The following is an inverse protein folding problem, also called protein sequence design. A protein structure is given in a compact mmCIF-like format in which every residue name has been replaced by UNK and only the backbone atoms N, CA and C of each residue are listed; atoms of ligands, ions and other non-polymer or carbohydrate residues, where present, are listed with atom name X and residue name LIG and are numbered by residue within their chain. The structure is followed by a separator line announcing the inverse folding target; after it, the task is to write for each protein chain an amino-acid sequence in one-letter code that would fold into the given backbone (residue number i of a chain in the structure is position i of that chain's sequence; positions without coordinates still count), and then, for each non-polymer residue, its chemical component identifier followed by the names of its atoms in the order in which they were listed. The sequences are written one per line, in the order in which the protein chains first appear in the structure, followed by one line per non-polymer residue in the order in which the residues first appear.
data_IF_502320513245
#
_entry.id   IF_502320513245
#
_cell.length_a   1.000
_cell.length_b   1.000
_cell.length_c   1.000
_cell.angle_alpha   90.00
_cell.angle_beta   90.00
_cell.angle_gamma   90.00
#
_symmetry.space_group_name_H-M   'P 1'
#
loop_
_entity.id
_entity.type
_entity.pdbx_description
1 polymer ?
#
# COMPACT_ATOMS: atom_id res chain seq x y z
N UNK A 1 19.10 1.12 -17.07
CA UNK A 1 19.50 1.70 -15.90
C UNK A 1 21.13 1.89 -14.66
N UNK A 2 21.54 2.70 -14.89
CA UNK A 2 23.10 2.83 -13.84
C UNK A 2 22.74 2.82 -12.09
N UNK A 3 22.82 1.78 -11.54
CA UNK A 3 22.94 1.46 -10.13
C UNK A 3 23.79 3.29 -9.71
N UNK A 4 23.22 3.55 -8.90
CA UNK A 4 23.65 4.93 -8.49
C UNK A 4 24.26 4.80 -7.02
N UNK A 5 23.19 4.02 -5.91
CA UNK A 5 23.35 3.76 -4.60
C UNK A 5 22.82 2.10 -4.23
N UNK A 6 23.88 1.66 -3.04
CA UNK A 6 23.18 0.28 -2.38
C UNK A 6 22.70 0.98 -1.11
N UNK A 7 22.24 1.20 -0.17
CA UNK A 7 21.33 1.42 0.71
C UNK A 7 21.55 0.16 1.85
N UNK A 8 22.67 0.26 3.00
CA UNK A 8 22.52 -0.81 4.12
C UNK A 8 21.68 -0.48 5.16
N UNK A 9 20.96 -1.28 6.15
CA UNK A 9 20.15 -1.42 7.13
C UNK A 9 21.63 -0.33 8.29
N UNK A 10 21.12 0.63 8.33
CA UNK A 10 22.09 1.41 9.41
C UNK A 10 22.21 1.11 10.67
N UNK A 11 21.69 0.04 10.80
CA UNK A 11 21.19 -0.38 12.19
C UNK A 11 21.47 -2.16 12.48
N UNK A 12 22.08 -2.77 11.25
CA UNK A 12 22.16 -3.74 11.10
C UNK A 12 22.93 -4.74 12.27
N UNK A 13 23.32 -4.05 13.22
CA UNK A 13 24.55 -4.74 14.63
C UNK A 13 23.49 -4.54 15.21
N UNK A 14 22.50 -3.71 15.50
CA UNK A 14 21.33 -3.85 16.36
C UNK A 14 20.46 -4.94 17.24
N UNK A 15 19.88 -5.54 18.02
CA UNK A 15 19.62 -6.78 19.25
C UNK A 15 18.83 -8.04 18.15
N UNK A 16 18.54 -7.55 17.31
CA UNK A 16 18.20 -9.37 16.56
C UNK A 16 17.83 -9.41 15.07
N UNK A 17 18.02 -10.03 14.82
CA UNK A 17 18.13 -10.40 13.04
C UNK A 17 16.47 -11.03 12.52
N UNK A 18 16.36 -10.11 11.78
CA UNK A 18 14.14 -9.65 10.84
C UNK A 18 14.04 -8.17 10.76
N UNK A 19 14.74 -7.09 11.22
CA UNK A 19 14.33 -5.94 11.15
C UNK A 19 13.59 -5.73 9.95
N UNK A 20 13.76 -6.42 8.39
CA UNK A 20 13.08 -6.32 7.15
C UNK A 20 13.26 -4.78 7.13
N UNK A 21 14.79 -4.49 6.70
CA UNK A 21 14.73 -3.16 5.85
C UNK A 21 14.72 -3.25 4.44
N UNK A 22 14.04 -2.24 4.27
CA UNK A 22 13.42 -1.81 2.51
C UNK A 22 12.09 -2.66 2.70
N UNK A 23 11.66 -2.81 3.22
CA UNK A 23 10.33 -3.28 3.32
C UNK A 23 9.27 -2.53 3.12
N UNK A 24 9.46 -1.23 2.98
CA UNK A 24 8.40 -0.31 2.59
C UNK A 24 9.75 1.12 1.80
N UNK A 25 9.41 1.30 0.91
CA UNK A 25 10.26 2.36 0.21
C UNK A 25 9.93 3.66 -0.51
N UNK A 26 9.65 4.83 -0.26
CA UNK A 26 9.87 6.17 -0.88
C UNK A 26 10.51 6.80 -1.45
N UNK A 27 9.89 7.66 -2.09
CA UNK A 27 11.04 8.52 -2.55
C UNK A 27 10.88 9.52 -3.63
N UNK A 28 11.41 10.82 -3.06
CA UNK A 28 11.13 12.51 -3.69
C UNK A 28 12.52 13.11 -4.00
N UNK A 29 12.37 13.67 -4.52
CA UNK A 29 13.70 14.67 -5.20
C UNK A 29 14.77 14.80 -4.25
N UNK A 30 14.63 14.96 -3.04
CA UNK A 30 15.60 15.18 -1.86
C UNK A 30 15.99 14.04 -1.65
N UNK A 31 14.99 13.04 -1.09
CA UNK A 31 15.22 11.85 0.32
C UNK A 31 15.06 10.88 -0.60
N UNK A 32 15.54 10.06 -0.07
CA UNK A 32 15.07 8.38 -0.35
C UNK A 32 14.27 7.84 1.69
N UNK A 33 13.47 7.39 1.59
CA UNK A 33 12.70 6.94 2.89
C UNK A 33 12.73 5.60 2.67
N UNK A 34 13.50 4.73 3.11
CA UNK A 34 13.90 3.20 3.61
C UNK A 34 12.90 2.97 5.00
N UNK A 35 11.80 1.57 5.36
CA UNK A 35 11.17 1.68 6.80
C UNK A 35 12.03 -0.07 6.99
N UNK A 36 12.76 -0.50 8.05
CA UNK A 36 12.95 -1.31 8.49
C UNK A 36 11.52 -1.62 9.61
N UNK A 37 10.49 -2.55 9.04
CA UNK A 37 9.22 -2.24 9.86
C UNK A 37 9.40 -3.05 10.95
N UNK A 38 10.39 -4.01 11.34
CA UNK A 38 10.12 -5.19 12.70
C UNK A 38 11.28 -4.76 13.63
N UNK A 39 12.22 -3.60 13.28
CA UNK A 39 13.14 -3.24 14.22
C UNK A 39 12.88 -3.19 15.03
N UNK A 40 13.87 -3.59 16.24
CA UNK A 40 13.78 -3.62 17.60
C UNK A 40 14.49 -2.19 18.37
N UNK A 41 13.33 -1.48 19.39
CA UNK A 41 14.26 -0.64 20.01
C UNK A 41 13.86 -0.71 21.39
N UNK A 42 14.59 0.44 22.04
CA UNK A 42 14.92 0.39 23.87
C UNK A 42 13.45 0.39 24.46
N UNK A 43 12.32 0.40 23.48
CA UNK A 43 11.24 0.14 23.86
C UNK A 43 10.48 -1.26 23.63
N UNK A 44 10.92 -1.92 22.81
CA UNK A 44 10.02 -3.16 22.50
C UNK A 44 10.64 -3.70 21.30
N UNK A 45 9.93 -5.16 20.99
CA UNK A 45 10.46 -5.90 19.50
C UNK A 45 9.41 -5.37 18.39
N UNK A 46 10.30 -5.15 17.46
CA UNK A 46 9.15 -5.03 16.12
C UNK A 46 8.39 -3.38 16.44
N UNK A 47 8.64 -2.22 16.95
CA UNK A 47 8.58 -1.51 16.71
C UNK A 47 8.51 -0.58 15.73
N UNK A 48 9.62 -0.82 14.86
CA UNK A 48 10.09 -0.23 13.24
C UNK A 48 10.82 0.84 13.31
N UNK A 49 11.13 1.10 12.16
CA UNK A 49 12.33 2.16 12.20
C UNK A 49 11.76 2.81 10.78
N UNK A 50 12.28 4.11 10.58
CA UNK A 50 12.23 4.38 9.13
C UNK A 50 13.72 5.70 9.34
N UNK A 51 14.06 5.08 7.87
CA UNK A 51 15.97 5.98 7.35
C UNK A 51 15.38 6.88 6.18
N UNK A 52 15.69 8.02 6.45
CA UNK A 52 16.00 8.79 5.33
C UNK A 52 17.35 9.07 4.97
N UNK A 53 17.66 9.19 3.74
CA UNK A 53 18.67 9.10 2.46
C UNK A 53 18.66 10.17 2.14
N UNK A 54 19.55 11.11 2.22
CA UNK A 54 19.93 11.98 0.74
C UNK A 54 19.87 12.12 -0.64
N UNK A 55 18.97 11.99 -0.95
CA UNK A 55 18.94 11.50 -2.63
C UNK A 55 19.94 12.08 -3.29
N UNK A 56 20.96 13.35 -3.05
CA UNK A 56 22.03 13.50 -4.19
C UNK A 56 23.06 12.81 -3.50
N UNK A 57 23.32 12.33 -2.55
CA UNK A 57 24.76 11.48 -2.07
C UNK A 57 24.36 9.76 -1.48
N UNK A 58 23.47 9.30 -1.26
CA UNK A 58 23.09 8.37 -0.71
C UNK A 58 23.45 8.00 0.67
N UNK A 59 23.61 9.18 1.27
CA UNK A 59 24.33 9.36 2.92
C UNK A 59 22.80 9.52 4.07
N UNK A 60 22.85 8.42 4.72
CA UNK A 60 21.81 8.67 6.17
C UNK A 60 21.70 10.03 6.91
N UNK A 61 20.54 10.57 6.08
CA UNK A 61 20.18 11.78 6.91
C UNK A 61 19.79 11.58 8.31
N UNK A 62 18.87 11.01 8.57
CA UNK A 62 18.15 10.61 9.52
C UNK A 62 17.58 9.23 9.97
N UNK A 63 17.46 9.06 10.88
CA UNK A 63 16.98 7.76 11.51
C UNK A 63 15.42 8.44 12.61
N UNK A 64 14.65 7.83 12.45
CA UNK A 64 13.12 8.61 12.63
C UNK A 64 12.37 7.12 13.25
N UNK A 65 12.53 6.89 14.84
CA UNK A 65 11.90 5.73 15.62
C UNK A 65 10.15 6.10 15.52
N UNK A 66 9.35 4.96 16.20
CA UNK A 66 7.97 5.21 16.23
C UNK A 66 7.86 6.40 17.18
N UNK A 67 6.68 7.32 16.89
CA UNK A 67 6.79 8.20 17.86
C UNK A 67 5.82 8.00 18.97
N UNK A 68 5.26 6.58 18.44
CA UNK A 68 4.39 6.00 19.99
C UNK A 68 5.04 5.67 20.83
N UNK A 69 4.95 6.09 22.25
CA UNK A 69 5.44 6.19 23.44
C UNK A 69 4.86 5.32 24.33
N UNK A 70 3.94 5.03 23.57
CA UNK A 70 2.67 3.95 24.82
C UNK A 70 3.54 2.38 24.36
N UNK A 71 4.44 1.71 24.70
CA UNK A 71 5.01 0.77 24.75
C UNK A 71 4.18 -0.72 24.52
N UNK A 72 3.86 -0.94 23.15
CA UNK A 72 3.47 -2.66 22.93
C UNK A 72 4.00 -2.80 21.71
N UNK A 73 4.86 -3.77 21.91
CA UNK A 73 5.14 -4.88 21.18
C UNK A 73 4.81 -4.86 19.78
N UNK A 74 4.95 -4.60 18.71
CA UNK A 74 4.78 -4.95 17.52
C UNK A 74 4.02 -3.81 16.49
N UNK A 75 4.29 -2.56 16.93
CA UNK A 75 3.33 -1.58 16.05
C UNK A 75 4.18 -1.45 14.65
N UNK A 76 4.74 -2.00 14.65
CA UNK A 76 5.55 -2.02 13.03
C UNK A 76 5.51 -0.71 12.32
N UNK A 77 5.85 0.33 12.80
CA UNK A 77 6.08 1.83 12.21
C UNK A 77 6.85 1.24 11.13
N UNK A 78 6.20 1.95 10.08
CA UNK A 78 6.88 1.78 8.39
C UNK A 78 6.28 0.40 7.75
N UNK A 79 5.31 -0.21 8.19
CA UNK A 79 4.70 -1.17 7.36
C UNK A 79 4.19 -0.42 6.17
N UNK A 80 3.77 0.31 5.66
CA UNK A 80 3.49 1.20 4.57
C UNK A 80 4.00 2.65 4.72
N UNK A 81 4.69 2.93 3.53
CA UNK A 81 4.73 4.57 3.46
C UNK A 81 4.38 5.02 1.85
N UNK A 82 4.35 5.89 2.03
CA UNK A 82 4.25 7.07 0.64
C UNK A 82 4.61 8.18 0.91
N UNK A 83 5.32 9.22 0.07
CA UNK A 83 6.06 10.29 0.02
C UNK A 83 5.33 11.64 -0.71
N UNK A 84 5.29 12.54 -0.57
CA UNK A 84 4.85 14.04 -1.45
C UNK A 84 5.59 14.92 -0.73
N UNK A 85 6.52 15.49 -1.80
CA UNK A 85 8.08 16.81 -1.84
C UNK A 85 8.35 16.02 -0.28
N UNK A 86 8.44 16.81 0.72
CA UNK A 86 9.65 16.41 1.50
C UNK A 86 8.59 15.47 2.76
N UNK A 87 7.49 15.48 2.75
CA UNK A 87 5.96 15.06 3.56
C UNK A 87 6.18 13.37 3.40
N UNK A 88 6.41 12.36 4.23
CA UNK A 88 6.63 11.14 4.34
C UNK A 88 5.12 11.09 5.34
N UNK A 89 4.41 9.85 5.03
CA UNK A 89 2.92 9.52 5.57
C UNK A 89 3.70 8.13 5.46
N UNK A 90 3.61 7.66 6.99
CA UNK A 90 3.96 6.11 7.56
C UNK A 90 2.79 5.71 8.85
N UNK A 91 2.46 4.22 7.98
CA UNK A 91 1.32 3.89 8.62
C UNK A 91 2.45 2.84 9.52
N UNK A 92 1.55 2.66 10.78
CA UNK A 92 1.91 2.23 12.01
C UNK A 92 0.19 0.87 12.24
N UNK A 93 0.19 -0.09 11.39
CA UNK A 93 -1.51 -0.76 11.73
C UNK A 93 -1.55 -1.53 12.78
N UNK A 94 -0.18 -1.85 13.63
CA UNK A 94 -0.84 -2.69 14.59
C UNK A 94 -0.06 -2.04 16.22
N UNK A 95 -0.44 -0.47 16.42
CA UNK A 95 -0.27 0.22 17.15
C UNK A 95 -1.45 0.16 18.07
N UNK A 96 -1.92 -0.26 19.42
CA UNK A 96 -2.79 0.02 19.97
C UNK A 96 -3.92 -1.06 19.90
N UNK A 97 -3.06 -2.16 20.52
CA UNK A 97 -3.75 -3.65 19.97
C UNK A 97 -4.87 -3.80 18.75
N UNK A 98 -3.93 -3.22 17.36
CA UNK A 98 -4.35 -3.43 16.51
C UNK A 98 -5.26 -2.13 15.72
N UNK A 99 -5.93 -1.34 16.56
CA UNK A 99 -6.62 0.02 16.18
C UNK A 99 -5.89 0.55 14.77
N UNK A 100 -4.43 0.72 15.01
CA UNK A 100 -3.73 1.32 14.31
C UNK A 100 -3.35 2.88 14.19
N UNK A 101 -2.50 3.23 13.47
CA UNK A 101 -1.82 4.92 13.70
C UNK A 101 -1.49 5.06 11.82
N UNK A 102 -1.34 6.13 11.61
CA UNK A 102 -0.52 6.72 10.48
C UNK A 102 0.25 8.28 11.10
N UNK A 103 1.05 8.67 10.66
CA UNK A 103 2.14 9.74 10.77
C UNK A 103 2.72 10.90 9.67
N UNK A 104 2.01 11.99 9.72
CA UNK A 104 2.52 12.69 8.75
C UNK A 104 4.10 13.28 9.31
N UNK A 105 5.27 13.19 9.06
CA UNK A 105 6.57 13.15 9.31
C UNK A 105 6.98 13.97 8.34
N UNK A 106 8.23 15.30 8.56
CA UNK A 106 8.16 16.21 7.73
C UNK A 106 10.29 15.21 7.61
N UNK A 107 10.32 14.91 6.60
CA UNK A 107 11.79 14.35 6.01
C UNK A 107 12.99 15.06 6.83
N UNK A 108 12.85 16.22 6.21
CA UNK A 108 14.43 16.93 6.38
C UNK A 108 14.39 17.68 7.80
N UNK A 109 13.55 17.01 8.55
CA UNK A 109 13.53 17.60 10.13
C UNK A 109 13.45 15.92 10.88
N UNK A 110 13.01 15.51 10.41
CA UNK A 110 12.55 13.89 11.29
C UNK A 110 10.87 14.30 12.08
N UNK A 111 10.64 15.32 11.65
CA UNK A 111 9.54 15.87 13.26
C UNK A 111 8.37 15.24 12.81
N UNK A 112 7.39 14.84 13.29
CA UNK A 112 5.95 14.48 13.08
C UNK A 112 5.05 15.56 13.37
N UNK A 113 4.87 15.89 11.75
CA UNK A 113 3.92 17.30 11.95
C UNK A 113 2.54 16.74 12.46
N UNK A 114 1.63 15.52 12.46
CA UNK A 114 0.39 14.86 12.75
C UNK A 114 0.47 13.51 12.78
N UNK A 115 0.38 13.50 13.89
CA UNK A 115 -0.53 11.84 14.39
C UNK A 115 -1.83 11.92 13.96
N UNK A 116 -2.27 10.62 12.78
CA UNK A 116 -3.45 10.64 12.71
C UNK A 116 -4.13 9.46 13.00
N UNK A 117 -5.05 9.38 14.34
CA UNK A 117 -5.44 8.47 14.66
C UNK A 117 -6.57 8.22 13.90
N UNK A 118 -7.19 6.76 13.81
CA UNK A 118 -8.05 6.11 13.80
C UNK A 118 -9.51 6.58 14.03
N UNK A 119 -10.43 7.43 13.06
CA UNK A 119 -11.62 8.23 13.36
C UNK A 119 -12.94 7.48 14.04
N UNK A 120 -12.57 6.32 13.94
CA UNK A 120 -14.03 5.14 14.52
C UNK A 120 -13.31 4.15 15.43
N UNK A 121 -12.29 4.46 16.58
CA UNK A 121 -11.46 3.65 17.25
C UNK A 121 -12.33 3.08 17.77
N UNK A 122 -13.64 3.25 18.52
CA UNK A 122 -14.42 2.85 18.97
C UNK A 122 -15.88 1.81 18.36
N UNK A 123 -15.47 1.87 16.99
CA UNK A 123 -16.75 1.28 16.26
C UNK A 123 -17.30 -0.26 17.01
N UNK A 124 -18.35 -0.94 16.63
CA UNK A 124 -18.80 -1.70 17.21
C UNK A 124 -18.05 -2.96 16.98
N UNK A 125 -17.37 -3.64 17.43
CA UNK A 125 -17.15 -5.13 17.24
C UNK A 125 -15.23 -4.92 18.20
N UNK A 126 -14.56 -4.29 17.83
CA UNK A 126 -13.04 -4.70 18.30
C UNK A 126 -12.34 -3.85 17.99
N UNK A 127 -10.95 -3.75 18.92
CA UNK A 127 -9.58 -3.59 18.25
C UNK A 127 -8.96 -4.74 17.14
N UNK A 128 -9.13 -4.28 15.61
CA UNK A 128 -8.47 -4.94 14.81
C UNK A 128 -8.28 -4.18 13.77
N UNK A 129 -8.76 -2.98 13.56
CA UNK A 129 -9.30 -2.30 12.36
C UNK A 129 -8.20 -2.31 11.41
N UNK A 130 -6.48 -1.95 12.31
CA UNK A 130 -5.30 -2.03 11.34
C UNK A 130 -5.33 -0.29 10.15
N UNK A 131 -5.99 0.18 11.26
CA UNK A 131 -5.56 1.69 10.22
C UNK A 131 -3.93 2.39 10.47
N UNK A 132 -3.89 1.99 8.83
CA UNK A 132 -2.44 2.56 8.11
C UNK A 132 -1.86 1.18 7.78
N UNK A 133 -2.68 0.32 7.08
CA UNK A 133 -2.19 -0.96 6.50
C UNK A 133 -1.57 -0.36 5.29
N UNK A 134 -2.12 0.61 4.55
CA UNK A 134 -1.76 0.73 3.36
C UNK A 134 -2.13 2.54 3.69
N UNK A 135 -1.05 3.18 2.81
CA UNK A 135 -1.18 4.63 2.45
C UNK A 135 -0.94 5.45 0.89
N UNK A 136 -1.35 6.30 0.83
CA UNK A 136 -0.70 6.83 -0.50
C UNK A 136 -0.95 8.87 0.26
N UNK A 137 -0.19 9.27 -0.20
CA UNK A 137 -0.19 10.89 -0.37
C UNK A 137 0.09 11.61 -1.54
N UNK A 138 -0.24 12.80 -1.85
CA UNK A 138 -0.35 13.33 -3.32
C UNK A 138 -1.47 14.60 -3.00
N UNK A 139 -0.35 15.83 -3.53
CA UNK A 139 -1.08 17.51 -3.99
C UNK A 139 -1.81 18.01 -2.37
N UNK A 140 -0.96 17.95 -1.01
CA UNK A 140 -1.76 18.38 -0.03
C UNK A 140 -2.80 16.89 0.42
N UNK A 141 -3.39 16.17 -0.40
CA UNK A 141 -4.66 14.73 0.48
C UNK A 141 -3.60 14.13 0.79
N UNK A 142 -3.82 12.81 1.76
CA UNK A 142 -4.15 11.60 1.72
C UNK A 142 -4.73 11.12 2.46
N UNK A 143 -4.47 9.57 1.87
CA UNK A 143 -5.52 8.10 2.14
C UNK A 143 -4.80 7.56 2.92
N UNK A 144 -5.60 6.38 3.93
CA UNK A 144 -5.46 6.02 4.98
C UNK A 144 -6.34 4.75 4.76
N UNK A 145 -5.91 3.45 5.12
CA UNK A 145 -7.10 2.23 4.88
C UNK A 145 -7.10 1.84 6.15
N UNK A 146 -8.11 1.10 6.81
CA UNK A 146 -8.09 0.21 7.68
C UNK A 146 -9.24 -1.14 7.04
N UNK A 147 -8.80 -2.01 6.65
CA UNK A 147 -9.39 -3.04 5.93
C UNK A 147 -10.30 -3.69 7.02
N UNK A 148 -10.14 -3.95 7.98
CA UNK A 148 -11.09 -4.93 9.49
C UNK A 148 -11.85 -4.29 10.05
N UNK A 149 -11.56 -2.99 10.31
CA UNK A 149 -12.90 -2.06 10.40
C UNK A 149 -13.97 -2.46 10.44
N UNK A 150 -14.71 -2.35 11.78
CA UNK A 150 -16.08 -3.02 11.61
C UNK A 150 -16.95 -2.02 10.66
N UNK A 151 -18.46 -1.99 10.21
CA UNK A 151 -19.14 -0.76 9.82
C UNK A 151 -20.74 -1.42 10.51
N UNK A 152 -21.28 -0.91 11.11
CA UNK A 152 -22.42 -1.51 11.66
C UNK A 152 -23.18 -2.65 11.38
N UNK A 153 -22.82 -3.43 12.00
CA UNK A 153 -23.49 -4.81 11.43
C UNK A 153 -22.55 -5.95 10.48
N UNK A 154 -21.50 -5.29 10.02
CA UNK A 154 -20.76 -6.27 8.82
C UNK A 154 -19.79 -6.17 9.18
N UNK A 155 -18.65 -7.10 10.12
CA UNK A 155 -17.38 -7.66 10.52
C UNK A 155 -16.56 -7.31 9.25
N UNK A 156 -15.34 -6.31 10.05
CA UNK A 156 -14.05 -6.53 8.50
C UNK A 156 -14.67 -5.95 7.64
N UNK A 157 -15.74 -5.28 7.19
CA UNK A 157 -16.17 -4.86 5.73
C UNK A 157 -15.26 -3.73 5.54
N UNK A 158 -14.05 -2.74 6.40
CA UNK A 158 -13.60 -1.93 6.13
C UNK A 158 -13.91 -0.33 5.55
N UNK A 159 -12.95 0.16 5.83
CA UNK A 159 -13.04 1.10 5.81
C UNK A 159 -11.88 2.51 5.15
N UNK A 160 -12.05 3.17 4.18
CA UNK A 160 -10.21 4.54 4.40
C UNK A 160 -10.45 5.87 4.61
N UNK A 161 -10.02 6.30 4.74
CA UNK A 161 -9.86 7.75 5.28
C UNK A 161 -9.24 8.80 4.34
N UNK A 162 -9.71 10.23 4.01
CA UNK A 162 -8.94 10.91 3.56
C UNK A 162 -8.40 12.29 4.27
N UNK A 163 -7.35 12.68 4.33
CA UNK A 163 -6.96 13.46 5.87
C UNK A 163 -6.49 14.68 4.95
N UNK A 164 -6.57 15.77 5.42
CA UNK A 164 -5.99 17.00 4.73
C UNK A 164 -4.19 16.85 5.49
N UNK A 165 -3.19 17.27 4.75
CA UNK A 165 -2.32 17.51 5.25
C UNK A 165 -1.46 17.82 5.91
N UNK A 166 -1.76 19.61 5.59
CA UNK A 166 -1.30 20.52 6.48
C UNK A 166 -1.76 20.63 7.70
N UNK A 167 -2.95 19.99 7.74
CA UNK A 167 -3.87 20.22 9.05
C UNK A 167 -4.07 19.34 10.09
N UNK A 168 -3.63 17.61 9.51
CA UNK A 168 -4.34 16.24 9.78
C UNK A 168 -5.78 16.42 10.00
N UNK A 169 -6.28 16.62 9.08
CA UNK A 169 -7.84 17.21 10.16
C UNK A 169 -7.98 16.30 8.96
N UNK A 170 -9.38 14.97 9.47
CA UNK A 170 -10.08 14.46 8.30
C UNK A 170 -11.28 15.14 7.35
N UNK A 171 -10.85 14.74 5.60
CA UNK A 171 -11.96 15.32 5.10
C UNK A 171 -12.65 14.34 4.79
N UNK A 172 -12.98 13.31 4.46
CA UNK A 172 -13.92 12.14 4.31
C UNK A 172 -13.09 10.81 4.98
N UNK A 173 -14.43 10.18 4.93
CA UNK A 173 -14.46 8.93 5.38
C UNK A 173 -15.57 8.19 3.82
N UNK A 174 -14.57 6.95 3.45
CA UNK A 174 -15.20 6.31 2.83
C UNK A 174 -15.45 4.74 2.73
N UNK A 175 -16.82 4.30 2.94
CA UNK A 175 -17.46 2.96 3.12
C UNK A 175 -17.38 2.54 1.95
N UNK A 176 -17.20 1.02 2.17
CA UNK A 176 -17.39 0.12 1.26
C UNK A 176 -19.10 0.26 0.62
N UNK A 177 -19.15 0.83 -0.75
CA UNK A 177 -20.30 0.71 -1.24
C UNK A 177 -21.41 -0.32 -1.51
N UNK A 178 -20.55 -1.68 -1.19
CA UNK A 178 -21.02 -3.17 -1.72
C UNK A 178 -20.93 -3.82 -0.52
N UNK A 179 -21.52 -3.06 0.67
CA UNK A 179 -21.66 -3.59 2.06
C UNK A 179 -23.18 -4.42 2.41
N UNK A 180 -23.24 -5.17 1.45
CA UNK A 180 -24.82 -5.86 1.00
C UNK A 180 -25.12 -6.93 1.84
N UNK A 181 -24.60 -7.20 2.87
CA UNK A 181 -24.76 -8.23 3.94
C UNK A 181 -24.83 -9.93 3.58
N UNK A 182 -23.23 -10.03 2.74
CA UNK A 182 -23.02 -11.25 2.81
C UNK A 182 -21.75 -11.47 4.11
N UNK A 183 -22.22 -11.38 5.34
CA UNK A 183 -21.44 -10.76 6.30
C UNK A 183 -19.92 -11.03 6.25
N UNK A 184 -19.31 -10.14 6.47
CA UNK A 184 -17.70 -9.71 6.08
C UNK A 184 -16.51 -10.45 5.43
N UNK A 185 -15.64 -9.35 5.52
CA UNK A 185 -14.56 -10.15 5.09
C UNK A 185 -13.73 -9.33 3.78
N UNK A 186 -14.67 -8.00 3.38
CA UNK A 186 -14.52 -7.55 1.77
C UNK A 186 -13.27 -7.01 1.74
N UNK A 187 -12.62 -6.13 3.17
CA UNK A 187 -11.70 -5.83 3.64
C UNK A 187 -11.25 -4.19 2.78
N UNK A 188 -12.01 -3.64 2.26
CA UNK A 188 -12.33 -2.27 1.76
C UNK A 188 -10.89 -1.61 2.38
N UNK A 189 -9.92 -0.67 1.66
CA UNK A 189 -9.20 0.14 2.21
C UNK A 189 -7.74 -0.73 2.57
N UNK A 190 -7.71 -2.47 2.04
CA UNK A 190 -6.85 -3.45 2.50
C UNK A 190 -5.61 -2.39 1.13
N UNK A 191 -5.75 -1.58 0.19
CA UNK A 191 -5.03 -1.32 -0.99
C UNK A 191 -5.73 0.37 -1.18
N UNK A 192 -4.63 1.05 -1.30
CA UNK A 192 -5.03 2.59 -1.48
C UNK A 192 -4.28 3.43 -2.67
N UNK A 193 -4.99 4.45 -3.02
CA UNK A 193 -3.86 5.25 -3.93
C UNK A 193 -4.75 6.53 -4.19
N UNK A 194 -4.08 7.57 -4.59
CA UNK A 194 -4.25 8.98 -4.45
C UNK A 194 -4.04 9.85 -5.63
N UNK A 195 -4.32 10.76 -6.70
CA UNK A 195 -3.97 11.24 -7.89
C UNK A 195 -4.50 12.06 -8.27
N UNK A 196 -4.26 13.46 -7.85
CA UNK A 196 -5.08 14.80 -8.19
C UNK A 196 -6.59 14.92 -7.35
N UNK A 197 -7.35 14.77 -8.11
CA UNK A 197 -8.81 14.81 -7.83
C UNK A 197 -9.76 13.61 -7.62
N UNK A 198 -9.02 12.02 -7.37
CA UNK A 198 -9.20 10.75 -7.19
C UNK A 198 -8.39 10.28 -6.63
N UNK A 199 -9.19 9.59 -5.62
CA UNK A 199 -8.72 8.55 -5.19
C UNK A 199 -9.07 6.93 -5.38
N UNK A 200 -8.16 5.97 -5.12
CA UNK A 200 -8.55 4.32 -5.35
C UNK A 200 -8.57 4.07 -4.18
N UNK A 201 -9.48 3.04 -3.87
CA UNK A 201 -9.41 2.09 -3.33
C UNK A 201 -9.87 0.33 -2.79
N UNK A 202 -8.91 -0.56 -2.64
CA UNK A 202 -9.36 -1.65 -2.76
C UNK A 202 -10.02 -2.09 -2.12
N UNK A 203 -10.85 -3.48 -2.73
CA UNK A 203 -11.84 -4.27 -1.18
C UNK A 203 -11.54 -5.96 -1.88
N UNK A 204 -10.47 -6.17 -1.38
CA UNK A 204 -10.26 -7.87 -1.71
C UNK A 204 -10.96 -8.83 -1.55
N UNK A 205 -12.07 -8.86 -0.99
CA UNK A 205 -13.19 -9.46 -0.04
C UNK A 205 -14.06 -9.52 -1.20
N UNK A 206 -14.63 -8.56 -1.55
CA UNK A 206 -15.76 -7.64 -2.26
C UNK A 206 -16.61 -9.16 -2.91
N UNK A 207 -17.63 -8.99 -3.18
CA UNK A 207 -18.58 -9.88 -4.33
C UNK A 207 -18.98 -8.88 -5.65
N UNK A 208 -18.43 -9.78 -6.80
CA UNK A 208 -18.93 -9.38 -8.15
C UNK A 208 -20.10 -10.09 -8.42
N UNK A 209 -21.05 -9.87 -7.53
CA UNK A 209 -22.46 -10.65 -7.99
C UNK A 209 -22.73 -12.25 -7.24
N UNK A 210 -20.91 -12.79 -7.74
CA UNK A 210 -21.00 -14.23 -7.64
C UNK A 210 -20.00 -14.62 -6.51
N UNK A 211 -19.29 -13.90 -6.20
CA UNK A 211 -18.05 -14.81 -6.12
C UNK A 211 -16.74 -13.71 -5.43
N UNK A 212 -16.47 -13.94 -4.27
CA UNK A 212 -15.22 -13.01 -3.22
C UNK A 212 -14.02 -12.80 -4.51
N UNK A 213 -14.14 -12.17 -5.15
CA UNK A 213 -13.17 -11.89 -6.33
C UNK A 213 -12.26 -10.19 -6.60
N UNK A 214 -12.77 -9.33 -5.45
CA UNK A 214 -12.43 -8.00 -4.59
C UNK A 214 -12.75 -7.16 -5.90
N UNK A 215 -13.26 -5.85 -5.78
CA UNK A 215 -13.00 -4.52 -6.54
C UNK A 215 -12.38 -3.83 -6.12
N UNK A 216 -12.57 -2.53 -7.16
CA UNK A 216 -11.66 -1.60 -7.14
C UNK A 216 -12.64 0.07 -6.87
N UNK A 217 -12.61 0.41 -5.83
CA UNK A 217 -13.82 1.60 -6.16
C UNK A 217 -12.96 3.57 -6.32
N UNK A 218 -13.65 4.02 -7.05
CA UNK A 218 -13.09 5.31 -7.46
C UNK A 218 -13.70 6.68 -7.10
N UNK A 219 -13.13 7.50 -5.78
CA UNK A 219 -13.42 8.92 -5.71
C UNK A 219 -13.28 9.91 -5.65
N UNK A 220 -13.98 10.62 -5.57
CA UNK A 220 -13.72 12.04 -5.86
C UNK A 220 -12.94 12.34 -4.36
N UNK A 221 -11.96 12.94 -4.61
CA UNK A 221 -11.43 13.60 -3.74
C UNK A 221 -11.72 14.68 -2.81
N UNK A 222 -12.30 15.74 -3.58
CA UNK A 222 -13.01 16.82 -2.80
C UNK A 222 -14.24 17.10 -2.35
N UNK A 223 -15.14 15.90 -2.55
CA UNK A 223 -16.54 15.47 -2.26
C UNK A 223 -16.58 14.27 -1.55
N UNK A 224 -16.11 12.83 -1.29
CA UNK A 224 -15.83 11.60 -1.03
C UNK A 224 -16.86 11.48 -2.18
N UNK A 225 -17.43 11.04 -3.22
CA UNK A 225 -18.59 10.75 -3.60
C UNK A 225 -17.53 9.63 -4.62
N UNK A 226 -18.35 8.36 -4.70
CA UNK A 226 -17.97 7.65 -5.32
C UNK A 226 -18.19 8.05 -6.97
N UNK A 227 -17.37 7.55 -7.91
CA UNK A 227 -17.41 7.49 -9.40
C UNK A 227 -17.69 6.72 -9.81
N UNK A 228 -16.75 5.45 -9.77
CA UNK A 228 -16.90 3.72 -10.13
C UNK A 228 -16.54 2.81 -9.11
N UNK A 229 -17.20 1.95 -10.10
CA UNK A 229 -16.86 0.49 -9.09
C UNK A 229 -16.58 -0.34 -10.11
N UNK A 230 -15.27 -0.67 -9.86
CA UNK A 230 -14.58 -1.52 -11.14
C UNK A 230 -14.00 -2.91 -10.67
N UNK A 231 -14.57 -4.00 -11.44
CA UNK A 231 -14.54 -5.36 -11.16
C UNK A 231 -13.19 -5.96 -12.36
N UNK A 232 -12.46 -7.20 -12.13
CA UNK A 232 -11.89 -8.01 -13.08
C UNK A 232 -12.43 -8.47 -14.61
N UNK A 233 -12.03 -7.82 -15.52
CA UNK A 233 -12.85 -8.08 -17.17
C UNK A 233 -12.83 -9.38 -17.21
N UNK A 234 -12.13 -10.45 -16.68
CA UNK A 234 -12.23 -11.80 -17.00
C UNK A 234 -12.43 -12.53 -15.58
N UNK A 235 -12.78 -11.92 -14.69
CA UNK A 235 -13.08 -12.64 -13.03
C UNK A 235 -11.87 -13.31 -12.24
N UNK A 236 -10.50 -12.44 -12.69
CA UNK A 236 -9.36 -12.80 -11.94
C UNK A 236 -9.40 -12.24 -10.45
N UNK A 237 -9.17 -12.62 -9.29
CA UNK A 237 -9.14 -11.56 -8.07
C UNK A 237 -8.13 -10.16 -8.11
N UNK A 238 -9.19 -8.98 -7.69
CA UNK A 238 -8.37 -8.17 -7.95
C UNK A 238 -8.48 -7.43 -6.38
N UNK A 239 -7.75 -6.10 -5.92
CA UNK A 239 -7.75 -5.15 -4.70
C UNK A 239 -6.93 -5.50 -4.00
N UNK A 240 -6.32 -6.66 -3.84
CA UNK A 240 -5.20 -7.01 -3.43
C UNK A 240 -4.18 -5.43 -2.51
N UNK A 241 -3.22 -5.85 -1.67
CA UNK A 241 -2.57 -5.35 -0.48
C UNK A 241 -1.48 -4.69 -1.88
N UNK A 242 -1.16 -3.66 -1.50
CA UNK A 242 -0.26 -2.97 -2.64
C UNK A 242 -0.34 -3.13 -3.98
N UNK A 243 -1.66 -3.56 -4.54
CA UNK A 243 -1.53 -3.91 -5.40
C UNK A 243 -2.24 -2.82 -6.61
N UNK A 244 -2.49 -1.57 -6.21
CA UNK A 244 -2.92 0.12 -6.61
C UNK A 244 -2.10 0.76 -6.65
N UNK A 245 -1.76 1.69 -8.10
CA UNK A 245 -1.18 2.33 -8.11
C UNK A 245 -1.75 3.62 -9.38
N UNK A 246 -1.71 4.93 -9.33
CA UNK A 246 -2.75 5.68 -9.86
C UNK A 246 -1.60 6.74 -10.53
N UNK A 247 -2.22 7.60 -11.98
CA UNK A 247 -1.23 8.68 -12.42
C UNK A 247 -2.54 9.20 -12.64
N UNK A 248 -2.31 10.96 -13.51
CA UNK A 248 -3.39 11.67 -13.77
C UNK A 248 -4.19 11.20 -14.84
N UNK A 249 -3.99 9.56 -15.37
CA UNK A 249 -4.86 9.33 -15.89
C UNK A 249 -5.44 8.08 -16.31
N UNK A 250 -4.75 7.12 -15.69
CA UNK A 250 -5.17 5.83 -15.55
C UNK A 250 -4.60 5.66 -13.74
N UNK A 251 -5.74 4.02 -13.61
CA UNK A 251 -5.54 3.55 -12.07
C UNK A 251 -4.67 1.99 -12.71
N UNK A 252 -4.02 1.60 -11.85
CA UNK A 252 -3.59 0.62 -12.44
C UNK A 252 -3.41 -1.01 -11.48
N UNK A 253 -4.60 -1.77 -11.45
CA UNK A 253 -5.03 -2.78 -10.69
C UNK A 253 -3.86 -4.32 -10.98
N UNK A 254 -3.50 -4.71 -10.28
CA UNK A 254 -2.55 -6.03 -10.21
C UNK A 254 -3.81 -7.28 -9.04
N UNK A 255 -4.12 -8.39 -10.26
CA UNK A 255 -4.07 -8.98 -9.98
C UNK A 255 -3.29 -10.33 -9.72
N UNK A 256 -2.22 -10.42 -8.73
CA UNK A 256 -1.15 -11.35 -8.78
C UNK A 256 -1.38 -12.69 -8.63
N UNK A 257 -2.63 -13.33 -8.28
CA UNK A 257 -3.03 -14.55 -8.55
C UNK A 257 -3.35 -14.96 -9.52
N UNK A 258 -3.80 -14.01 -10.78
CA UNK A 258 -4.29 -13.85 -12.16
C UNK A 258 -3.79 -15.26 -12.97
N UNK A 259 -4.41 -16.21 -13.42
CA UNK A 259 -3.78 -17.12 -14.25
C UNK A 259 -3.54 -16.68 -15.79
N UNK A 260 -1.88 -16.83 -16.42
CA UNK A 260 -1.33 -16.50 -17.39
C UNK A 260 -0.97 -17.77 -17.95
N UNK A 261 -1.47 -17.99 -19.42
CA UNK A 261 -1.24 -18.98 -20.23
C UNK A 261 -1.43 -20.38 -19.42
N UNK A 262 -2.45 -20.65 -18.81
CA UNK A 262 -3.03 -21.64 -18.16
C UNK A 262 -2.11 -21.74 -16.56
N UNK A 263 -1.07 -21.17 -16.11
CA UNK A 263 -0.57 -21.37 -15.09
C UNK A 263 -1.37 -20.51 -14.03
N UNK A 264 -1.77 -20.60 -12.91
CA UNK A 264 -2.41 -20.10 -11.71
C UNK A 264 -0.99 -18.85 -11.38
N UNK A 265 -1.87 -18.09 -10.70
CA UNK A 265 -1.04 -17.19 -9.80
C UNK A 265 0.70 -16.75 -10.72
N UNK A 266 0.39 -16.53 -12.04
CA UNK A 266 1.71 -15.68 -12.31
C UNK A 266 0.99 -14.01 -12.88
N UNK A 267 -0.18 -13.71 -12.31
CA UNK A 267 0.03 -12.11 -12.19
C UNK A 267 -0.53 -11.33 -13.76
N UNK A 268 -1.45 -10.29 -13.51
CA UNK A 268 -1.75 -9.35 -14.26
C UNK A 268 -2.10 -8.20 -14.01
N UNK A 269 -2.03 -7.45 -14.57
CA UNK A 269 -2.29 -6.07 -14.21
C UNK A 269 -3.08 -5.35 -15.37
N UNK A 270 -4.22 -4.79 -14.54
CA UNK A 270 -5.57 -4.19 -15.41
C UNK A 270 -5.07 -2.46 -14.74
N UNK A 271 -5.20 -1.70 -16.29
CA UNK A 271 -5.13 0.04 -16.42
C UNK A 271 -6.34 0.00 -16.95
N UNK A 272 -7.47 0.71 -16.01
CA UNK A 272 -8.23 1.37 -16.11
C UNK A 272 -8.48 2.96 -16.65
N UNK A 273 -8.99 3.64 -17.36
CA UNK A 273 -8.85 5.28 -17.66
C UNK A 273 -9.85 5.70 -16.36
N UNK A 274 -9.53 6.28 -15.48
CA UNK A 274 -9.91 6.95 -14.64
C UNK A 274 -11.18 7.90 -14.68
N UNK A 275 -11.53 8.93 -15.85
CA UNK A 275 -12.46 9.56 -16.04
C UNK A 275 -13.51 8.52 -16.63
N UNK A 276 -13.23 7.34 -17.22
CA UNK A 276 -14.20 6.51 -17.86
C UNK A 276 -15.02 5.69 -17.15
N UNK A 277 -14.10 4.88 -15.95
CA UNK A 277 -14.38 3.91 -15.40
C UNK A 277 -13.95 2.43 -16.87
N UNK A 278 -13.15 2.85 -17.86
CA UNK A 278 -13.41 1.80 -18.99
C UNK A 278 -11.59 0.85 -19.06
N UNK A 279 -11.38 -0.63 -19.12
CA UNK A 279 -10.28 -0.86 -19.59
C UNK A 279 -10.17 -0.63 -20.40
N UNK A 280 -8.79 -0.15 -20.76
CA UNK A 280 -7.62 -0.12 -21.59
C UNK A 280 -6.81 -0.82 -21.60
N UNK A 281 -6.08 -1.59 -21.26
CA UNK A 281 -5.21 -2.03 -21.78
C UNK A 281 -5.08 -3.43 -19.86
N UNK A 282 -4.38 -4.73 -20.76
CA UNK A 282 -4.34 -5.64 -20.15
C UNK A 282 -3.04 -6.02 -20.14
N UNK A 283 -2.03 -6.16 -18.77
CA UNK A 283 -0.45 -6.69 -18.89
C UNK A 283 -0.65 -7.62 -18.72
N UNK A 284 0.08 -8.69 -18.79
CA UNK A 284 0.16 -10.36 -18.76
C UNK A 284 1.51 -10.50 -18.45
N UNK A 285 1.85 -10.97 -17.36
CA UNK A 285 3.11 -11.62 -17.34
C UNK A 285 3.46 -11.84 -18.57
N UNK A 286 4.99 -11.01 -18.54
CA UNK A 286 5.00 -11.65 -20.22
C UNK A 286 6.19 -12.86 -20.46
N UNK A 287 6.83 -13.29 -19.07
CA UNK A 287 7.53 -14.69 -18.47
C UNK A 287 6.70 -15.64 -17.66
N UNK A 288 5.84 -16.08 -17.97
CA UNK A 288 5.12 -17.11 -17.18
C UNK A 288 6.08 -18.19 -16.95
N UNK A 289 6.05 -18.36 -15.59
CA UNK A 289 7.01 -19.70 -15.15
C UNK A 289 6.28 -20.90 -14.96
N UNK A 290 6.70 -21.72 -16.68
CA UNK A 290 6.19 -22.41 -16.78
C UNK A 290 7.15 -23.86 -16.06
N UNK A 291 8.27 -24.02 -15.34
CA UNK A 291 8.95 -24.90 -14.64
C UNK A 291 8.60 -24.87 -13.10
N UNK A 292 8.34 -23.50 -12.57
CA UNK A 292 8.41 -24.42 -11.13
C UNK A 292 7.77 -24.84 -10.14
N UNK A 293 8.02 -25.23 -9.20
CA UNK A 293 7.80 -26.23 -8.40
C UNK A 293 6.64 -25.82 -7.91
N UNK A 294 6.06 -24.72 -7.72
CA UNK A 294 4.88 -24.55 -7.47
C UNK A 294 4.12 -22.97 -8.17
N UNK A 295 4.44 -22.91 -9.42
CA UNK A 295 3.89 -22.25 -10.20
C UNK A 295 4.23 -20.75 -9.83
N UNK A 296 3.87 -20.35 -8.74
CA UNK A 296 3.64 -19.12 -8.65
C UNK A 296 5.12 -17.63 -8.43
N UNK A 297 4.49 -17.01 -9.28
CA UNK A 297 5.65 -15.66 -9.71
C UNK A 297 4.95 -14.49 -8.74
N UNK A 298 3.88 -14.20 -9.23
CA UNK A 298 3.60 -13.14 -8.52
C UNK A 298 3.40 -11.86 -9.68
N UNK A 299 3.70 -11.60 -10.22
CA UNK A 299 3.78 -10.15 -11.17
C UNK A 299 2.69 -9.61 -11.18
N UNK A 300 3.11 -8.30 -10.49
CA UNK A 300 2.11 -7.74 -10.01
C UNK A 300 2.10 -7.52 -8.32
N UNK A 301 3.28 -8.69 -7.28
CA UNK A 301 2.74 -8.29 -6.21
C UNK A 301 2.80 -6.57 -5.78
N UNK A 302 3.79 -5.78 -6.10
CA UNK A 302 3.85 -4.74 -5.83
C UNK A 302 3.65 -3.88 -7.48
N UNK A 303 3.46 -2.64 -7.38
CA UNK A 303 3.40 -1.48 -8.75
C UNK A 303 3.24 0.00 -8.11
N UNK A 304 3.87 0.60 -9.13
CA UNK A 304 4.28 2.03 -8.87
C UNK A 304 4.22 2.52 -10.27
N UNK A 305 3.64 3.94 -10.33
CA UNK A 305 3.28 4.31 -11.74
C UNK A 305 3.73 6.15 -11.51
N UNK A 306 3.80 6.63 -13.06
CA UNK A 306 3.81 7.61 -13.16
C UNK A 306 3.40 8.26 -14.38
N UNK A 307 3.30 9.39 -14.59
CA UNK A 307 2.53 9.53 -16.17
C UNK A 307 3.18 9.50 -17.37
N UNK A 308 4.75 8.40 -17.33
CA UNK A 308 5.86 8.19 -18.16
C UNK A 308 5.32 6.32 -18.17
N UNK A 309 5.56 5.92 -16.74
CA UNK A 309 6.14 4.73 -16.61
C UNK A 309 5.16 3.98 -15.34
N UNK A 310 4.82 2.94 -15.62
CA UNK A 310 5.04 1.84 -14.65
C UNK A 310 5.83 0.38 -14.05
N UNK A 311 6.17 0.44 -12.94
CA UNK A 311 6.96 -0.48 -12.75
C UNK A 311 6.30 -1.45 -11.85
N UNK A 312 6.39 -2.98 -12.58
CA UNK A 312 5.67 -3.85 -11.90
C UNK A 312 6.69 -4.71 -11.16
N UNK A 313 6.26 -5.43 -9.60
CA UNK A 313 7.85 -6.45 -9.50
C UNK A 313 6.69 -7.48 -9.30
N UNK A 314 7.38 -8.71 -9.54
CA UNK A 314 7.67 -10.02 -9.67
C UNK A 314 8.32 -10.66 -8.28
N UNK A 315 8.00 -10.81 -6.89
CA UNK A 315 9.40 -11.60 -6.38
C UNK A 315 9.00 -12.29 -5.60
N UNK A 316 8.58 -13.55 -6.75
CA UNK A 316 8.85 -15.10 -6.69
C UNK A 316 9.11 -15.94 -7.70
N UNK A 317 9.94 -15.24 -8.88
CA UNK A 317 10.07 -15.41 -9.94
C UNK A 317 11.56 -16.01 -9.81
N UNK A 318 12.04 -16.82 -10.17
CA UNK A 318 13.01 -18.10 -10.58
C UNK A 318 14.21 -17.30 -11.41
N UNK A 319 15.31 -16.76 -11.75
CA UNK A 319 16.33 -16.55 -12.61
C UNK A 319 17.35 -17.23 -11.98
N UNK A 320 17.68 -18.19 -13.64
CA UNK A 320 19.31 -19.38 -13.45
C UNK A 320 18.38 -20.35 -12.37
N UNK A 321 19.35 -20.52 -11.67
CA UNK A 321 19.43 -21.55 -10.61
C UNK A 321 18.64 -21.49 -9.26
N UNK A 322 18.68 -19.46 -9.05
CA UNK A 322 18.11 -19.49 -7.81
C UNK A 322 16.82 -19.11 -8.11
N UNK A 323 16.12 -19.92 -6.93
CA UNK A 323 14.92 -19.69 -6.93
C UNK A 323 14.45 -18.45 -5.51
N UNK A 324 13.27 -18.04 -6.13
CA UNK A 324 12.61 -16.85 -5.74
C UNK A 324 13.61 -15.19 -6.04
N UNK A 325 14.24 -15.22 -6.78
CA UNK A 325 15.17 -14.61 -6.82
C UNK A 325 14.55 -12.93 -6.98
N UNK A 326 13.31 -13.32 -7.97
CA UNK A 326 12.52 -11.92 -8.10
C UNK A 326 12.81 -11.38 -9.53
N UNK A 327 12.21 -10.44 -9.95
CA UNK A 327 12.15 -9.89 -11.13
C UNK A 327 10.89 -8.45 -10.73
N UNK A 328 11.87 -6.93 -11.67
CA UNK A 328 10.57 -6.24 -12.05
C UNK A 328 10.83 -5.38 -12.94
N UNK A 329 9.94 -5.44 -13.62
CA UNK A 329 9.70 -4.55 -15.04
C UNK A 329 9.14 -3.46 -15.20
N UNK A 330 9.53 -2.86 -15.97
CA UNK A 330 9.49 -1.08 -16.50
C UNK A 330 8.71 -1.61 -17.61
N UNK A 331 7.58 -0.53 -17.55
CA UNK A 331 6.82 -0.40 -19.20
C UNK A 331 6.57 0.86 -19.42
N UNK A 332 6.95 1.78 -20.67
CA UNK A 332 6.65 3.03 -20.96
C UNK A 332 4.93 3.00 -21.11
N UNK A 333 4.35 4.25 -20.45
CA UNK A 333 3.40 4.22 -21.21
C UNK A 333 3.10 5.49 -21.94
N UNK A 334 3.38 5.06 -23.42
CA UNK A 334 3.07 5.36 -24.67
C UNK A 334 1.12 6.29 -24.94
#
# INVERSE_FOLDING_TARGET
GTLTYTLDNPNASGTTAGDEFGFAVAVSDNYFVVSASREDDANGADQGTVYVFDASTGNLARTIANPNSSYQNGDRFGQSMAMDGDTVLVGAPFTGNYDGRAYLIDASTGSTLHTLNNPNQFGEGGSDDQFGIDVAIQGGLCIVGAFHEDVVSDTRSGVAYIFNVGSGILAHTLVNPDADGNPGNDRFGNSVAIHGSYAAVGASGADDATTNRGMVYIYNTSTGALIHSLSSPDGEAIGHFHSLAMDAEYVYIAAYYATVGGYTSQGKVYVFRISTGTLVHTIDNPDPDTAAVNGSTYFGYAIAANNTRIAIAEPRRSVGSFDNSGKAYIYDLD
#
